data_IF_223113919137
#
_entry.id   IF_223113919137
#
_cell.length_a   1.000
_cell.length_b   1.000
_cell.length_c   1.000
_cell.angle_alpha   90.00
_cell.angle_beta   90.00
_cell.angle_gamma   90.00
#
_symmetry.space_group_name_H-M   'P 1'
#
loop_
_entity.id
_entity.type
_entity.pdbx_description
1 polymer ?
#
# COMPACT_ATOMS: atom_id res chain seq x y z
N UNK A 1 8.55 -2.06 3.64
CA UNK A 1 8.63 -2.59 2.03
C UNK A 1 7.55 -1.16 1.40
N UNK A 2 6.47 -1.71 1.27
CA UNK A 2 5.66 -0.63 1.00
C UNK A 2 5.72 0.79 1.15
N UNK A 3 5.78 1.20 2.09
CA UNK A 3 6.62 2.65 3.14
C UNK A 3 7.41 3.22 2.55
N UNK A 4 8.89 2.39 2.10
CA UNK A 4 9.62 2.59 1.29
C UNK A 4 9.49 2.85 -0.34
N UNK A 5 8.86 1.70 -0.65
CA UNK A 5 8.29 2.21 -2.15
C UNK A 5 7.88 3.96 -1.95
N UNK A 6 6.86 3.81 -1.57
CA UNK A 6 5.88 5.03 -1.78
C UNK A 6 7.16 6.60 -1.26
N UNK A 7 7.80 6.20 -0.41
CA UNK A 7 8.79 7.30 -0.32
C UNK A 7 9.45 7.56 -1.09
N UNK A 8 9.80 6.65 -1.95
CA UNK A 8 11.25 6.67 -3.03
C UNK A 8 10.72 7.57 -3.79
N UNK A 9 9.29 6.56 -4.53
CA UNK A 9 8.72 8.03 -5.31
C UNK A 9 7.81 9.14 -4.88
N UNK A 10 7.81 9.60 -3.62
CA UNK A 10 7.18 11.07 -3.27
C UNK A 10 8.70 11.42 -3.56
N UNK A 11 10.19 10.99 -3.34
CA UNK A 11 11.34 11.84 -2.85
C UNK A 11 11.78 12.40 -4.63
N UNK A 12 11.29 11.04 -5.63
CA UNK A 12 11.56 11.17 -7.18
C UNK A 12 10.75 11.75 -8.09
N UNK A 13 9.47 12.53 -7.31
CA UNK A 13 9.15 13.38 -8.04
C UNK A 13 9.34 14.53 -7.53
N UNK A 14 10.51 14.78 -6.67
CA UNK A 14 10.90 16.22 -5.81
C UNK A 14 9.51 16.51 -4.98
N UNK A 15 8.90 15.88 -3.84
CA UNK A 15 8.34 15.77 -3.16
C UNK A 15 9.02 16.02 -1.97
N UNK A 16 8.61 16.57 -0.58
CA UNK A 16 9.57 16.86 0.70
C UNK A 16 8.28 16.31 1.40
N UNK A 17 8.45 14.79 1.74
CA UNK A 17 7.78 14.28 2.46
C UNK A 17 7.86 14.51 4.03
N UNK A 18 7.41 13.85 5.08
CA UNK A 18 7.88 13.73 6.16
C UNK A 18 7.50 11.96 6.41
N UNK A 19 8.81 11.21 6.33
CA UNK A 19 8.29 9.93 6.78
C UNK A 19 8.76 9.32 8.32
N UNK A 20 8.05 8.23 8.27
CA UNK A 20 8.44 7.79 9.32
C UNK A 20 8.30 6.05 8.75
N UNK A 21 9.18 5.30 8.85
CA UNK A 21 9.48 4.07 8.64
C UNK A 21 10.12 3.03 9.64
N UNK A 22 9.44 2.02 9.27
CA UNK A 22 9.33 0.98 10.22
C UNK A 22 11.48 -0.04 9.92
N UNK A 23 11.92 0.56 8.94
CA UNK A 23 13.30 0.52 8.48
C UNK A 23 14.38 1.46 7.67
N UNK A 24 15.44 0.68 7.97
CA UNK A 24 16.46 2.62 7.22
C UNK A 24 16.12 2.09 5.86
N UNK A 25 16.15 3.57 5.53
CA UNK A 25 15.69 3.85 4.04
C UNK A 25 17.03 4.40 3.55
N UNK A 26 17.78 3.85 2.45
CA UNK A 26 19.11 4.66 2.41
C UNK A 26 19.36 5.86 1.69
N UNK A 27 18.43 6.23 0.64
CA UNK A 27 18.39 7.31 0.50
C UNK A 27 17.74 8.61 1.41
N UNK A 28 17.44 8.12 2.63
CA UNK A 28 17.30 9.43 3.31
C UNK A 28 18.73 9.03 4.58
N UNK A 29 19.29 7.96 4.74
CA UNK A 29 20.17 7.96 5.40
C UNK A 29 19.75 6.96 6.96
N UNK A 30 18.52 6.77 7.24
CA UNK A 30 17.70 6.54 8.28
C UNK A 30 16.27 6.00 8.00
N UNK A 31 15.35 6.17 9.03
CA UNK A 31 14.09 5.58 8.90
C UNK A 31 12.91 6.94 9.22
N UNK A 32 13.67 8.13 9.59
CA UNK A 32 12.64 9.06 10.37
C UNK A 32 13.55 10.63 9.26
N UNK A 33 12.54 10.96 8.44
CA UNK A 33 12.97 12.40 8.00
C UNK A 33 11.95 13.19 8.13
N UNK A 34 12.14 14.78 8.48
CA UNK A 34 11.28 15.56 8.44
C UNK A 34 11.00 16.80 7.17
N UNK A 35 10.11 16.53 6.36
CA UNK A 35 10.00 17.42 4.90
C UNK A 35 8.82 18.68 5.31
N UNK A 36 8.43 19.03 3.63
CA UNK A 36 7.90 20.40 4.06
C UNK A 36 6.79 20.45 3.49
N UNK A 37 6.89 19.78 2.28
CA UNK A 37 5.12 18.98 1.85
C UNK A 37 3.99 18.53 2.54
N UNK A 38 3.09 18.64 2.31
CA UNK A 38 1.75 18.48 3.31
C UNK A 38 2.15 16.79 3.63
N UNK A 39 2.47 15.58 2.63
CA UNK A 39 2.54 14.52 3.10
C UNK A 39 3.17 13.97 4.21
N UNK A 40 2.76 13.15 4.89
CA UNK A 40 3.56 12.13 6.04
C UNK A 40 2.90 11.52 5.80
N UNK A 41 3.94 10.25 5.52
CA UNK A 41 4.02 8.87 5.21
C UNK A 41 4.48 8.09 6.31
N UNK A 42 3.67 7.00 7.22
CA UNK A 42 3.86 6.67 8.33
C UNK A 42 3.36 5.06 8.39
N UNK A 43 4.34 4.18 8.93
CA UNK A 43 3.82 2.99 9.07
C UNK A 43 2.62 2.69 9.95
N UNK A 44 1.90 2.22 10.22
CA UNK A 44 0.62 1.78 10.75
C UNK A 44 1.09 0.58 12.24
N UNK A 45 0.70 0.53 13.14
CA UNK A 45 0.88 -0.58 13.62
C UNK A 45 -0.79 -1.16 14.77
N UNK A 46 -1.34 -2.10 14.10
CA UNK A 46 -2.36 -2.86 14.60
C UNK A 46 -2.41 -3.13 16.24
N UNK A 47 -1.26 -3.43 16.78
CA UNK A 47 -1.22 -3.89 18.13
C UNK A 47 -1.13 -2.88 18.61
N UNK A 48 -2.18 -3.43 20.04
CA UNK A 48 -3.00 -2.45 21.16
C UNK A 48 -3.99 -1.49 20.40
N UNK A 49 -3.96 -1.28 19.10
CA UNK A 49 -4.76 -0.73 18.22
C UNK A 49 -4.31 0.51 18.15
N UNK A 50 -3.02 0.90 18.26
CA UNK A 50 -2.26 1.89 17.99
C UNK A 50 -2.56 2.70 16.45
N UNK A 51 -2.81 1.94 15.77
CA UNK A 51 -3.39 2.71 14.33
C UNK A 51 -4.43 3.43 14.60
N UNK A 52 -5.48 3.14 15.56
CA UNK A 52 -6.46 3.80 15.61
C UNK A 52 -6.34 5.62 16.12
N UNK A 53 -5.02 5.49 16.58
CA UNK A 53 -4.71 6.81 17.25
C UNK A 53 -4.42 8.11 16.12
N UNK A 54 -4.68 7.45 14.49
CA UNK A 54 -3.90 8.33 13.43
C UNK A 54 -5.59 9.07 12.89
N UNK A 55 -5.06 9.54 11.79
CA UNK A 55 -6.70 10.30 11.05
C UNK A 55 -5.68 10.65 9.74
N UNK A 56 -5.67 9.43 8.86
CA UNK A 56 -4.98 9.11 7.94
C UNK A 56 -6.35 9.89 6.51
N UNK A 57 -5.79 10.39 5.57
CA UNK A 57 -6.55 10.25 4.30
C UNK A 57 -6.80 9.05 3.79
N UNK A 58 -5.62 8.64 3.79
CA UNK A 58 -5.41 7.38 2.48
C UNK A 58 -4.90 6.42 3.37
N UNK A 59 -5.48 5.31 3.66
CA UNK A 59 -5.11 4.01 4.60
C UNK A 59 -4.57 3.09 3.22
N UNK A 60 -3.74 2.02 3.64
CA UNK A 60 -3.11 0.59 2.81
C UNK A 60 -3.64 -0.32 3.65
N UNK A 61 -3.97 -0.87 3.56
CA UNK A 61 -4.22 -2.65 4.20
C UNK A 61 -3.39 -4.07 3.22
N UNK A 62 -2.20 -4.08 3.52
CA UNK A 62 -2.03 -5.70 2.81
C UNK A 62 -2.31 -6.67 2.57
N UNK A 63 -2.60 -7.08 4.24
CA UNK A 63 -3.19 -8.24 4.75
C UNK A 63 -3.29 -8.30 5.55
N UNK A 64 -4.50 -9.17 6.37
CA UNK A 64 -5.12 -9.44 7.65
C UNK A 64 -4.89 -11.21 7.81
N UNK A 65 -4.38 -11.16 9.01
CA UNK A 65 -3.60 -12.39 9.44
C UNK A 65 -3.42 -12.40 10.91
N UNK A 66 -3.69 -14.28 11.25
CA UNK A 66 -3.76 -13.82 12.46
C UNK A 66 -2.11 -13.66 13.75
N UNK A 67 -2.24 -12.39 13.81
CA UNK A 67 -1.29 -12.43 14.71
C UNK A 67 -1.39 -11.47 16.04
N UNK A 68 -0.43 -11.70 16.83
CA UNK A 68 -1.18 -10.83 18.10
C UNK A 68 -1.78 -11.04 19.34
N UNK A 69 -2.19 -12.76 19.83
CA UNK A 69 -2.68 -12.97 19.87
C UNK A 69 -2.71 -13.15 21.52
N UNK A 70 -1.63 -12.41 21.94
CA UNK A 70 -1.74 -12.28 23.06
C UNK A 70 -2.72 -10.65 23.53
N UNK A 71 -3.19 -10.07 22.37
CA UNK A 71 -4.11 -8.48 22.19
C UNK A 71 -5.49 -8.93 22.11
N UNK A 72 -4.98 -9.68 20.50
CA UNK A 72 -6.84 -10.01 19.89
C UNK A 72 -7.12 -11.47 20.38
N UNK A 73 -8.20 -11.54 20.28
CA UNK A 73 -9.07 -12.66 20.81
C UNK A 73 -9.00 -13.92 19.95
N UNK A 74 -8.75 -13.27 18.15
CA UNK A 74 -9.39 -13.64 17.15
C UNK A 74 -9.10 -13.17 15.95
N UNK A 75 -9.58 -13.75 14.89
CA UNK A 75 -9.06 -13.32 13.27
C UNK A 75 -10.07 -12.29 12.98
N UNK A 76 -12.05 -12.76 14.26
CA UNK A 76 -12.88 -11.69 13.87
C UNK A 76 -12.00 -10.59 14.62
N UNK A 77 -12.07 -10.49 15.68
CA UNK A 77 -11.35 -9.16 16.17
C UNK A 77 -10.91 -8.29 15.45
N UNK A 78 -9.40 -9.11 15.23
CA UNK A 78 -8.52 -8.63 14.46
C UNK A 78 -9.23 -7.23 13.02
N UNK A 79 -9.92 -8.40 12.46
CA UNK A 79 -10.95 -8.19 11.51
C UNK A 79 -11.54 -6.58 11.50
N UNK A 80 -12.48 -6.70 13.02
CA UNK A 80 -13.16 -5.42 13.62
C UNK A 80 -12.70 -4.12 13.50
N UNK A 81 -11.26 -4.64 13.98
CA UNK A 81 -10.13 -3.92 14.78
C UNK A 81 -9.76 -2.63 13.11
N UNK A 82 -9.64 -3.69 12.30
CA UNK A 82 -8.82 -2.89 10.66
C UNK A 82 -10.69 -2.25 10.24
N UNK A 83 -11.86 -3.13 10.21
CA UNK A 83 -12.98 -2.47 10.34
C UNK A 83 -13.01 -0.78 10.63
N UNK A 84 -12.45 -0.75 11.95
CA UNK A 84 -12.93 0.80 12.76
C UNK A 84 -11.72 1.47 12.50
N UNK A 85 -10.51 0.99 12.00
CA UNK A 85 -9.38 1.77 11.23
C UNK A 85 -10.09 2.57 9.55
N UNK A 86 -10.25 1.90 8.61
CA UNK A 86 -10.90 2.00 8.01
C UNK A 86 -12.09 2.90 7.90
N UNK A 87 -12.95 3.12 9.02
CA UNK A 87 -14.19 3.64 9.54
C UNK A 87 -13.34 5.23 9.81
N UNK A 88 -12.21 5.57 10.62
CA UNK A 88 -11.54 6.51 10.12
C UNK A 88 -11.26 7.53 9.29
N UNK A 89 -11.56 6.80 8.08
CA UNK A 89 -10.97 7.70 6.43
C UNK A 89 -12.18 8.41 6.04
N UNK A 90 -12.06 10.09 5.90
CA UNK A 90 -13.43 10.98 5.80
C UNK A 90 -13.91 10.78 4.66
N UNK A 91 -14.79 11.12 4.56
CA UNK A 91 -15.95 10.81 2.94
C UNK A 91 -15.05 11.25 1.82
N UNK A 92 -14.18 11.78 1.33
CA UNK A 92 -13.32 11.95 0.14
C UNK A 92 -11.49 11.57 0.34
N UNK A 93 -11.97 11.14 1.55
CA UNK A 93 -10.26 9.83 1.96
C UNK A 93 -10.68 8.76 0.85
N UNK A 94 -9.35 7.80 0.80
CA UNK A 94 -9.18 6.17 0.15
C UNK A 94 -8.68 5.35 0.95
N UNK A 95 -9.15 4.05 1.26
CA UNK A 95 -8.88 3.03 1.49
C UNK A 95 -8.39 2.46 -0.08
N UNK A 96 -6.57 1.64 -0.04
CA UNK A 96 -6.35 0.41 -0.29
C UNK A 96 -6.47 -0.54 -0.19
N UNK A 97 -6.75 -1.26 -0.47
CA UNK A 97 -7.12 -2.94 0.31
C UNK A 97 -6.91 -3.98 -0.50
N UNK A 98 -6.15 -4.71 -0.09
CA UNK A 98 -5.88 -6.08 -1.20
C UNK A 98 -7.26 -6.85 -1.27
N UNK A 99 -7.88 -6.95 -2.18
CA UNK A 99 -8.80 -8.05 -2.23
C UNK A 99 -8.91 -9.06 -2.08
N UNK A 100 -7.60 -10.21 -2.50
CA UNK A 100 -7.45 -11.63 -1.36
C UNK A 100 -7.57 -11.44 0.24
N UNK A 101 -8.24 -10.29 0.88
CA UNK A 101 -8.19 -10.80 2.29
C UNK A 101 -9.92 -11.26 2.17
N UNK A 102 -9.46 -12.41 3.13
CA UNK A 102 -10.70 -13.43 3.76
C UNK A 102 -11.91 -12.10 4.60
N UNK A 103 -13.28 -12.35 3.71
CA UNK A 103 -14.10 -11.43 4.19
C UNK A 103 -14.23 -10.39 4.25
N UNK A 104 -13.50 -10.02 2.77
CA UNK A 104 -12.85 -8.48 3.02
C UNK A 104 -14.64 -7.46 3.00
N UNK A 105 -15.58 -8.09 2.88
CA UNK A 105 -16.84 -6.68 3.20
C UNK A 105 -16.92 -6.53 4.65
N UNK A 106 -16.60 -7.58 5.40
CA UNK A 106 -16.23 -7.34 6.97
C UNK A 106 -15.45 -6.38 7.10
N UNK A 107 -14.66 -6.08 6.36
CA UNK A 107 -13.64 -4.67 6.32
C UNK A 107 -14.26 -3.25 6.13
N UNK A 108 -14.92 -3.55 4.56
CA UNK A 108 -15.12 -2.60 3.54
C UNK A 108 -16.47 -1.94 3.78
N UNK A 109 -17.57 -2.88 4.28
CA UNK A 109 -19.20 -2.65 4.26
C UNK A 109 -19.46 -1.39 5.20
N UNK A 110 -19.84 -0.30 4.37
CA UNK A 110 -20.73 0.62 5.11
C UNK A 110 -19.70 1.89 5.59
N UNK A 111 -17.99 1.74 4.44
CA UNK A 111 -17.42 2.90 5.02
C UNK A 111 -17.80 4.24 3.91
N UNK A 112 -17.44 5.59 4.88
CA UNK A 112 -17.88 6.79 4.28
C UNK A 112 -16.87 6.81 2.95
N UNK A 113 -16.14 5.95 2.93
CA UNK A 113 -14.58 7.11 1.87
C UNK A 113 -14.52 5.55 0.78
N UNK A 114 -13.76 6.21 -0.40
CA UNK A 114 -14.03 5.71 -1.45
C UNK A 114 -12.76 4.41 -1.15
N UNK A 115 -13.39 3.35 -1.48
CA UNK A 115 -12.79 1.85 -1.26
C UNK A 115 -11.86 1.59 -3.11
N UNK A 116 -10.52 1.29 -3.16
CA UNK A 116 -9.53 0.89 -4.00
C UNK A 116 -9.29 -0.59 -3.84
N UNK A 117 -9.31 -1.59 -4.68
CA UNK A 117 -8.85 -2.86 -4.03
C UNK A 117 -7.67 -3.43 -5.60
N UNK A 118 -6.29 -3.81 -4.68
CA UNK A 118 -5.41 -4.61 -5.35
C UNK A 118 -5.25 -5.97 -5.37
N UNK A 119 -4.75 -6.64 -6.42
CA UNK A 119 -4.55 -8.10 -5.64
C UNK A 119 -4.20 -9.44 -7.02
N UNK A 120 -4.41 -9.76 -7.10
CA UNK A 120 -4.29 -11.31 -8.04
C UNK A 120 -5.69 -11.66 -9.03
N UNK A 121 -6.48 -11.50 -8.51
CA UNK A 121 -7.92 -11.11 -8.97
C UNK A 121 -7.95 -10.22 -10.37
N UNK A 122 -8.42 -10.38 -11.23
CA UNK A 122 -8.47 -9.63 -12.44
C UNK A 122 -9.73 -8.74 -12.25
N UNK A 123 -10.22 -8.92 -11.47
CA UNK A 123 -11.87 -8.17 -10.63
C UNK A 123 -11.14 -6.75 -9.87
N UNK A 124 -10.44 -6.87 -9.31
CA UNK A 124 -9.54 -5.89 -8.34
C UNK A 124 -9.06 -4.48 -9.49
N UNK A 125 -9.91 -3.82 -9.03
CA UNK A 125 -9.11 -2.47 -9.68
C UNK A 125 -7.73 -2.21 -10.14
N UNK A 126 -6.45 -2.44 -9.28
CA UNK A 126 -5.51 -2.95 -9.88
C UNK A 126 -4.97 -4.27 -9.74
N UNK A 127 -4.66 -4.79 -10.51
CA UNK A 127 -4.09 -6.74 -10.84
C UNK A 127 -3.08 -6.68 -11.66
N UNK A 128 -2.70 -7.80 -11.81
CA UNK A 128 -1.59 -8.20 -12.70
C UNK A 128 -1.59 -8.90 -13.54
N UNK A 129 -0.86 -9.61 -14.71
CA UNK A 129 -0.73 -10.60 -15.41
C UNK A 129 1.18 -10.76 -16.14
N UNK A 130 1.08 -11.78 -16.82
CA UNK A 130 2.48 -11.96 -17.56
C UNK A 130 3.32 -11.69 -16.44
N UNK A 131 3.95 -12.41 -15.44
CA UNK A 131 4.37 -12.18 -14.54
C UNK A 131 5.75 -13.37 -14.93
N UNK A 132 7.14 -12.32 -14.87
CA UNK A 132 8.22 -12.89 -14.82
C UNK A 132 8.71 -12.58 -14.39
N UNK A 133 10.54 -13.61 -13.85
CA UNK A 133 11.37 -13.14 -12.90
C UNK A 133 13.03 -12.87 -13.34
N UNK A 134 13.44 -12.39 -12.94
CA UNK A 134 14.91 -12.20 -13.95
C UNK A 134 15.99 -13.03 -12.78
N UNK A 135 17.06 -13.35 -12.76
CA UNK A 135 18.19 -14.47 -12.49
C UNK A 135 18.00 -13.63 -10.65
N UNK A 136 18.10 -12.26 -10.22
CA UNK A 136 18.20 -12.26 -8.87
C UNK A 136 16.67 -12.36 -8.29
N UNK A 137 15.75 -12.80 -8.94
CA UNK A 137 14.28 -12.97 -8.36
C UNK A 137 13.54 -11.35 -7.98
N UNK A 138 13.39 -10.34 -9.01
CA UNK A 138 13.10 -9.31 -9.34
C UNK A 138 12.06 -9.55 -10.58
N UNK A 139 10.97 -9.26 -9.75
CA UNK A 139 9.21 -9.06 -10.61
C UNK A 139 9.13 -8.18 -11.57
N UNK A 140 8.95 -9.10 -12.92
CA UNK A 140 8.53 -8.08 -13.58
C UNK A 140 6.76 -8.02 -13.99
N UNK A 141 6.37 -7.67 -14.62
CA UNK A 141 4.72 -7.81 -14.82
C UNK A 141 3.77 -6.75 -15.89
N UNK A 142 2.72 -7.26 -16.36
CA UNK A 142 1.77 -6.42 -16.83
C UNK A 142 1.05 -5.92 -15.91
N UNK A 143 0.74 -4.78 -16.05
CA UNK A 143 -0.63 -3.57 -14.66
C UNK A 143 -2.03 -3.89 -15.62
N UNK A 144 -2.74 -4.41 -14.65
CA UNK A 144 -4.41 -4.75 -14.95
C UNK A 144 -5.01 -3.48 -14.09
N UNK A 145 -5.72 -2.79 -15.50
CA UNK A 145 -6.44 -1.73 -14.64
C UNK A 145 -7.90 -1.63 -14.55
N UNK A 146 -8.72 -2.32 -13.76
CA UNK A 146 -10.10 -2.80 -13.93
C UNK A 146 -10.25 -3.76 -15.19
N UNK A 147 -9.68 -5.14 -15.02
CA UNK A 147 -9.38 -6.17 -16.10
C UNK A 147 -8.48 -5.66 -17.29
N UNK A 148 -8.14 -4.40 -17.55
CA UNK A 148 -7.34 -3.68 -19.27
C UNK A 148 -5.86 -3.79 -18.99
N UNK A 149 -5.26 -4.31 -19.70
CA UNK A 149 -4.09 -3.94 -19.55
C UNK A 149 -3.29 -2.60 -19.72
N UNK A 150 -2.44 -2.20 -19.55
CA UNK A 150 -2.19 -1.24 -19.08
C UNK A 150 -0.61 -0.57 -19.01
N UNK A 151 0.58 -1.00 -18.50
CA UNK A 151 1.71 -0.47 -18.56
C UNK A 151 2.83 -1.65 -18.31
N UNK A 152 3.75 -1.85 -18.81
CA UNK A 152 4.60 -3.43 -17.78
C UNK A 152 5.24 -2.30 -16.61
N UNK A 153 5.66 -3.04 -15.83
CA UNK A 153 6.31 -2.94 -14.34
C UNK A 153 7.21 -3.39 -14.11
N UNK A 154 8.37 -3.12 -13.60
CA UNK A 154 9.66 -3.39 -12.81
C UNK A 154 9.90 -3.36 -11.68
N UNK A 155 10.27 -4.34 -10.82
CA UNK A 155 10.69 -3.99 -9.72
C UNK A 155 12.06 -3.92 -9.65
N UNK A 156 12.66 -3.08 -8.43
CA UNK A 156 14.23 -3.43 -8.60
C UNK A 156 14.35 -4.22 -6.84
N UNK A 157 13.52 -4.60 -6.59
CA UNK A 157 13.12 -5.53 -5.33
C UNK A 157 12.90 -6.86 -5.53
N UNK A 158 13.12 -7.93 -4.68
CA UNK A 158 13.03 -9.60 -5.09
C UNK A 158 11.45 -9.89 -4.08
N UNK A 159 11.17 -10.90 -5.30
CA UNK A 159 10.02 -11.66 -4.08
C UNK A 159 8.77 -11.44 -4.74
N UNK A 160 7.94 -12.42 -4.75
CA UNK A 160 6.67 -12.02 -5.62
C UNK A 160 6.01 -11.12 -5.15
N UNK A 161 6.17 -11.43 -3.33
CA UNK A 161 4.80 -10.59 -2.71
C UNK A 161 5.10 -8.74 -2.97
N UNK A 162 6.29 -8.89 -3.05
CA UNK A 162 6.54 -7.14 -3.87
C UNK A 162 5.61 -6.85 -5.44
N UNK A 163 4.96 -7.69 -6.00
CA UNK A 163 4.23 -7.34 -6.99
C UNK A 163 3.17 -6.84 -6.19
N UNK A 164 2.71 -7.72 -5.32
CA UNK A 164 1.13 -7.30 -4.82
C UNK A 164 1.76 -5.64 -3.88
N UNK A 165 2.90 -5.63 -3.53
CA UNK A 165 3.42 -4.49 -1.98
C UNK A 165 2.82 -3.39 -3.43
N UNK A 166 3.51 -2.92 -5.04
CA UNK A 166 3.50 -2.68 -5.79
C UNK A 166 2.33 -1.99 -6.44
N UNK A 167 1.62 -2.95 -6.46
CA UNK A 167 0.12 -2.57 -6.71
C UNK A 167 -0.26 -1.72 -6.10
N UNK A 168 -0.11 -1.98 -4.51
CA UNK A 168 -1.26 -0.71 -3.82
C UNK A 168 -0.18 0.75 -3.91
N UNK A 169 0.91 0.64 -4.13
CA UNK A 169 1.81 1.87 -4.54
C UNK A 169 1.65 2.41 -5.74
N UNK A 170 1.04 1.87 -7.07
CA UNK A 170 0.49 2.40 -8.05
C UNK A 170 -0.67 2.69 -8.02
N UNK A 171 -1.56 2.40 -7.08
CA UNK A 171 -3.06 2.76 -6.94
C UNK A 171 -2.53 4.39 -5.97
N UNK A 172 -2.15 4.18 -5.30
CA UNK A 172 -1.89 5.66 -4.49
C UNK A 172 -1.16 6.41 -5.11
N UNK A 173 -0.47 6.54 -6.04
CA UNK A 173 0.26 7.27 -6.71
C UNK A 173 -0.68 8.19 -8.46
N UNK A 174 -1.65 7.02 -8.24
CA UNK A 174 -2.50 7.03 -9.78
C UNK A 174 -3.58 8.52 -8.49
N UNK A 175 -3.71 8.33 -7.55
CA UNK A 175 -4.52 9.23 -6.23
C UNK A 175 -4.02 10.11 -6.40
N UNK A 176 -2.66 10.34 -5.65
CA UNK A 176 -2.17 11.53 -5.96
C UNK A 176 -1.82 12.24 -6.97
N UNK A 177 -2.55 11.86 -8.35
CA UNK A 177 -1.55 12.21 -9.79
C UNK A 177 0.29 12.11 -9.84
N UNK A 178 0.91 11.46 -9.65
CA UNK A 178 2.29 11.56 -10.23
C UNK A 178 2.66 10.79 -11.45
N UNK A 179 3.27 11.40 -11.99
CA UNK A 179 4.11 11.33 -13.21
C UNK A 179 4.16 9.59 -13.38
N UNK A 180 3.50 8.99 -14.08
CA UNK A 180 3.99 6.91 -14.14
C UNK A 180 5.61 6.82 -14.70
N UNK A 181 5.93 7.40 -15.30
CA UNK A 181 7.32 7.48 -16.07
C UNK A 181 8.25 7.57 -14.37
N UNK A 182 7.79 8.67 -13.61
CA UNK A 182 8.28 8.78 -11.91
C UNK A 182 8.37 7.67 -11.44
N UNK A 183 7.16 7.00 -11.53
CA UNK A 183 6.60 5.63 -10.50
C UNK A 183 7.54 5.00 -10.94
N UNK A 184 7.09 4.09 -12.35
CA UNK A 184 7.74 3.24 -12.74
C UNK A 184 9.09 3.43 -12.68
N UNK A 185 9.69 4.09 -12.92
CA UNK A 185 11.29 4.47 -12.58
C UNK A 185 11.76 3.81 -11.17
N UNK A 186 11.48 4.65 -10.57
CA UNK A 186 11.66 4.22 -8.73
C UNK A 186 11.83 3.13 -8.25
N UNK A 187 9.98 2.20 -9.16
CA UNK A 187 9.76 0.73 -8.41
C UNK A 187 10.94 0.23 -9.32
N UNK A 188 11.60 0.43 -10.41
CA UNK A 188 12.93 -0.10 -11.10
C UNK A 188 14.11 0.03 -10.31
N UNK A 189 14.06 0.40 -9.65
CA UNK A 189 15.40 0.99 -8.89
C UNK A 189 15.61 0.89 -7.11
#
# INVERSE_FOLDING_TARGET
TTTSMISEVLLADNDDPTLSIGGILKSIGGNIRVGKSDYFVTEACEYTNSFLCFFPRISIILNIEEDHLDFFKDINDIRHSFHKFAQILPEDGYLIINGGIDNLQEITGDLPCNVITFGKDPSCDYSYTDVTFDEFGRGSYTLLKKGTPSVKVSLGVVGEHNILNSLSVLALMDILGIDSNVVLKSLAD
#
